data_IF_579803479393
#
_entry.id   IF_579803479393
#
_cell.length_a   1.000
_cell.length_b   1.000
_cell.length_c   1.000
_cell.angle_alpha   90.00
_cell.angle_beta   90.00
_cell.angle_gamma   90.00
#
_symmetry.space_group_name_H-M   'P 1'
#
loop_
_entity.id
_entity.type
_entity.pdbx_description
1 polymer ?
#
# COMPACT_ATOMS: atom_id res chain seq x y z
N UNK A 1 -12.44 -1.08 19.87
CA UNK A 1 -11.28 -0.55 19.82
C UNK A 1 -10.78 0.99 20.06
N UNK A 2 -10.90 1.80 18.90
CA UNK A 2 -10.29 3.43 18.99
C UNK A 2 -11.20 3.89 20.14
N UNK A 3 -12.68 3.76 20.09
CA UNK A 3 -13.43 4.77 20.81
C UNK A 3 -12.74 4.48 22.39
N UNK A 4 -12.81 2.92 23.06
CA UNK A 4 -12.37 2.84 24.51
C UNK A 4 -10.82 3.24 24.67
N UNK A 5 -10.09 3.10 23.58
CA UNK A 5 -8.65 3.94 24.06
C UNK A 5 -8.29 4.87 24.71
N UNK A 6 -8.12 4.95 26.10
CA UNK A 6 -8.00 6.02 27.32
C UNK A 6 -6.61 6.30 27.58
N UNK A 7 -5.44 5.48 27.33
CA UNK A 7 -4.31 5.62 27.58
C UNK A 7 -3.32 5.38 26.15
N UNK A 8 -3.43 4.78 25.73
CA UNK A 8 -2.48 4.10 24.21
C UNK A 8 -3.35 3.50 23.54
N UNK A 9 -2.80 4.12 22.00
CA UNK A 9 -3.51 3.18 20.64
C UNK A 9 -2.43 2.65 19.77
N UNK A 10 -2.38 1.37 19.36
CA UNK A 10 -1.39 1.08 18.31
C UNK A 10 -1.85 0.79 17.29
N UNK A 11 -1.87 1.11 15.93
CA UNK A 11 -2.98 0.76 14.80
C UNK A 11 -1.61 0.23 14.09
N UNK A 12 -1.77 -1.27 13.53
CA UNK A 12 -0.18 -1.47 12.84
C UNK A 12 -1.26 -2.39 12.07
N UNK A 13 -1.15 -2.13 10.46
CA UNK A 13 -1.58 -2.30 8.97
C UNK A 13 -0.57 -2.10 7.83
N UNK A 14 -0.44 -2.66 6.81
CA UNK A 14 0.50 -2.45 5.69
C UNK A 14 -0.47 -1.05 4.57
N UNK A 15 -1.57 -1.58 4.66
CA UNK A 15 -2.87 -0.94 4.43
C UNK A 15 -3.11 0.39 5.09
N UNK A 16 -3.31 1.70 4.81
CA UNK A 16 -3.53 2.84 5.13
C UNK A 16 -4.56 3.96 4.37
N UNK A 17 -5.85 3.56 4.27
CA UNK A 17 -7.28 4.22 4.12
C UNK A 17 -7.98 4.50 4.85
N UNK A 18 -7.79 5.54 5.83
CA UNK A 18 -8.97 5.39 6.95
C UNK A 18 -10.49 5.94 6.34
N UNK A 19 -11.45 5.31 6.97
CA UNK A 19 -12.61 6.21 6.45
C UNK A 19 -12.70 7.16 7.17
N UNK A 20 -13.94 8.28 7.19
CA UNK A 20 -14.30 9.38 7.92
C UNK A 20 -14.59 8.90 9.38
N UNK A 21 -15.34 8.35 9.32
CA UNK A 21 -15.61 7.40 10.98
C UNK A 21 -14.67 7.23 11.82
N UNK A 22 -13.60 6.86 11.22
CA UNK A 22 -12.01 5.97 11.85
C UNK A 22 -11.29 7.79 12.06
N UNK A 23 -11.14 8.53 10.82
CA UNK A 23 -11.05 9.76 11.22
C UNK A 23 -11.38 10.68 11.94
N UNK A 24 -12.74 10.74 11.98
CA UNK A 24 -13.09 11.51 13.46
C UNK A 24 -12.68 10.76 14.92
N UNK A 25 -12.73 9.22 15.23
CA UNK A 25 -12.66 8.67 16.17
C UNK A 25 -10.97 9.05 16.96
N UNK A 26 -10.14 8.78 15.92
CA UNK A 26 -9.00 9.43 16.06
C UNK A 26 -8.34 10.74 16.41
N UNK A 27 -9.28 11.58 15.86
CA UNK A 27 -9.06 13.27 16.15
C UNK A 27 -9.83 13.28 17.39
N UNK A 28 -10.68 12.84 17.64
CA UNK A 28 -10.82 12.88 19.35
C UNK A 28 -10.03 11.81 20.07
N UNK A 29 -9.15 11.08 20.05
CA UNK A 29 -7.95 10.66 20.55
C UNK A 29 -7.21 11.77 20.53
N UNK A 30 -6.67 12.67 19.60
CA UNK A 30 -5.47 13.06 19.88
C UNK A 30 -6.33 14.57 20.56
N UNK A 31 -7.12 15.24 20.53
CA UNK A 31 -8.16 15.91 21.09
C UNK A 31 -7.57 15.76 23.07
N UNK A 32 -8.00 14.28 23.07
CA UNK A 32 -7.67 13.74 24.56
C UNK A 32 -6.05 13.47 24.62
N UNK A 33 -4.94 13.53 23.92
CA UNK A 33 -4.24 13.42 24.17
C UNK A 33 -3.52 12.23 24.52
N UNK A 34 -4.22 11.29 23.96
CA UNK A 34 -3.91 9.27 23.86
C UNK A 34 -2.85 9.43 23.07
N UNK A 35 -1.67 8.44 23.04
CA UNK A 35 -0.29 8.09 23.27
C UNK A 35 -0.62 7.59 21.87
N UNK A 36 -1.12 7.87 20.72
CA UNK A 36 -1.59 6.88 19.21
C UNK A 36 -0.28 6.99 18.45
N UNK A 37 0.16 5.48 18.30
CA UNK A 37 1.16 5.33 16.93
C UNK A 37 0.56 4.50 15.49
N UNK A 38 1.23 4.68 14.72
CA UNK A 38 0.32 4.22 13.64
C UNK A 38 1.52 3.41 12.99
N UNK A 39 1.90 2.44 12.28
CA UNK A 39 2.68 1.86 11.78
C UNK A 39 2.12 1.46 10.22
N UNK A 40 2.92 1.52 9.22
CA UNK A 40 2.03 1.20 7.92
C UNK A 40 3.24 0.42 7.06
N UNK A 41 3.44 0.10 5.68
CA UNK A 41 3.95 -0.78 5.12
C UNK A 41 4.31 -0.60 3.74
N UNK A 42 3.12 0.33 2.82
CA UNK A 42 3.49 0.62 1.61
C UNK A 42 3.75 2.25 1.92
N UNK A 43 4.76 2.37 0.98
CA UNK A 43 5.29 3.22 1.00
C UNK A 43 4.59 4.55 0.25
N UNK A 44 3.69 4.16 -0.58
CA UNK A 44 2.65 5.15 -1.07
C UNK A 44 1.37 5.32 -0.01
N UNK A 45 1.30 6.30 0.89
CA UNK A 45 0.13 6.96 1.22
C UNK A 45 -0.46 7.61 0.34
N UNK A 46 -1.80 7.63 0.05
CA UNK A 46 -2.85 8.85 -0.68
C UNK A 46 -1.97 10.24 -0.04
N UNK A 47 -2.19 11.06 -0.67
CA UNK A 47 -1.57 12.61 -0.88
C UNK A 47 -2.34 13.27 0.34
N UNK A 48 -4.08 12.65 0.51
CA UNK A 48 -5.15 12.95 1.68
C UNK A 48 -4.99 12.23 2.50
N UNK A 49 -4.23 11.08 2.66
CA UNK A 49 -3.70 10.56 4.35
C UNK A 49 -2.63 11.61 4.85
N UNK A 50 -1.76 11.63 4.18
CA UNK A 50 -0.70 12.44 4.72
C UNK A 50 -1.52 13.66 4.85
N UNK A 51 -1.67 14.23 4.61
CA UNK A 51 -2.17 15.40 4.88
C UNK A 51 -2.89 15.48 6.43
N UNK A 52 -4.24 14.81 6.35
CA UNK A 52 -4.83 14.53 7.38
C UNK A 52 -3.62 13.85 8.09
N UNK A 53 -3.43 13.50 8.60
CA UNK A 53 -1.89 12.56 9.17
C UNK A 53 -1.39 13.67 10.03
N UNK A 54 -0.89 14.53 8.89
CA UNK A 54 0.16 15.95 9.20
C UNK A 54 -0.55 17.06 10.75
N UNK A 55 -1.65 16.51 10.15
CA UNK A 55 -2.94 17.39 11.65
C UNK A 55 -2.31 17.16 12.76
N UNK A 56 -2.16 15.62 12.49
CA UNK A 56 -2.38 14.88 14.23
C UNK A 56 -0.97 15.03 15.05
N UNK A 57 -1.08 15.28 16.10
CA UNK A 57 0.34 15.09 16.75
C UNK A 57 1.16 12.97 16.86
N UNK A 58 0.65 12.56 16.06
CA UNK A 58 0.56 11.32 16.19
C UNK A 58 2.06 10.38 15.74
N UNK A 59 2.46 9.48 16.47
CA UNK A 59 3.64 9.01 16.17
C UNK A 59 3.35 7.96 14.82
N UNK A 60 3.99 8.46 13.39
CA UNK A 60 3.44 7.65 12.44
C UNK A 60 5.02 7.32 12.03
N UNK A 61 4.94 5.87 11.82
CA UNK A 61 6.19 5.20 11.41
C UNK A 61 5.88 4.59 10.27
N UNK A 62 7.05 3.90 9.75
CA UNK A 62 7.10 3.09 8.15
C UNK A 62 8.10 2.13 8.40
N UNK A 63 7.69 0.73 8.20
CA UNK A 63 7.75 -0.37 8.74
C UNK A 63 7.70 -1.39 6.72
N UNK A 64 9.61 -1.57 6.18
CA UNK A 64 9.58 -2.11 5.07
C UNK A 64 9.14 -3.50 5.54
N UNK A 65 8.56 -4.40 3.93
CA UNK A 65 7.78 -5.99 4.29
C UNK A 65 6.91 -5.65 5.23
N UNK A 66 6.17 -4.89 6.06
CA UNK A 66 4.94 -4.87 7.03
C UNK A 66 4.09 -5.98 6.46
N UNK A 67 3.89 -6.96 6.87
CA UNK A 67 2.46 -7.89 6.73
C UNK A 67 1.50 -7.95 7.92
N UNK A 68 2.09 -7.67 9.04
CA UNK A 68 1.22 -7.50 10.27
C UNK A 68 -0.07 -6.85 10.61
N UNK A 69 -1.24 -7.31 10.61
CA UNK A 69 -2.19 -6.28 10.90
C UNK A 69 -2.60 -6.63 12.39
N UNK A 70 -2.41 -5.89 13.34
CA UNK A 70 -2.78 -5.73 14.79
C UNK A 70 -3.04 -4.54 15.59
N UNK A 71 -3.91 -4.27 15.92
CA UNK A 71 -4.51 -3.33 16.40
C UNK A 71 -5.30 -3.39 18.06
N UNK A 72 -4.73 -2.53 18.83
CA UNK A 72 -5.13 -2.70 19.91
C UNK A 72 -4.87 -1.32 21.01
N UNK A 73 -5.50 -1.50 22.17
CA UNK A 73 -5.41 -0.16 23.48
C UNK A 73 -4.69 -1.24 24.17
N UNK A 74 -4.56 -0.37 25.48
CA UNK A 74 -4.59 -0.41 26.87
C UNK A 74 -5.29 -1.99 27.50
N UNK A 75 -6.63 -2.28 27.46
CA UNK A 75 -7.35 -3.24 27.73
C UNK A 75 -7.90 -5.02 26.00
N UNK A 76 -7.28 -4.07 25.29
CA UNK A 76 -7.62 -5.39 24.11
C UNK A 76 -6.79 -5.27 23.06
N UNK A 77 -6.66 -6.65 22.31
CA UNK A 77 -5.70 -6.58 21.29
C UNK A 77 -6.73 -7.22 20.16
N UNK A 78 -6.61 -6.78 18.60
CA UNK A 78 -7.14 -7.42 17.68
C UNK A 78 -6.10 -7.86 16.90
N UNK A 79 -5.39 -9.13 16.57
CA UNK A 79 -5.05 -9.55 15.44
C UNK A 79 -5.61 -10.54 13.98
N UNK A 80 -5.65 -9.61 13.35
CA UNK A 80 -6.35 -10.03 12.17
C UNK A 80 -5.97 -10.19 10.87
N UNK A 81 -7.00 -10.45 9.69
CA UNK A 81 -6.37 -10.31 7.84
C UNK A 81 -7.00 -9.29 7.81
N UNK A 82 -7.56 -8.00 8.30
CA UNK A 82 -7.93 -7.16 8.04
C UNK A 82 -7.22 -5.93 8.02
N UNK A 83 -6.95 -5.25 7.12
CA UNK A 83 -6.44 -4.08 6.43
C UNK A 83 -6.87 -2.57 7.20
N UNK A 84 -6.42 -1.46 7.93
CA UNK A 84 -7.06 -0.44 7.76
C UNK A 84 -7.16 0.39 6.13
N UNK A 85 -7.68 -0.37 5.97
CA UNK A 85 -8.24 0.24 3.87
C UNK A 85 -9.56 -0.17 3.64
N UNK A 86 -10.45 0.61 3.96
CA UNK A 86 -11.84 0.56 3.30
C UNK A 86 -12.53 0.17 2.48
N UNK A 87 -11.62 -0.41 1.79
CA UNK A 87 -11.96 -1.17 0.32
C UNK A 87 -12.08 -2.93 0.87
N UNK A 88 -10.61 -3.20 1.69
CA UNK A 88 -11.35 -4.39 2.67
C UNK A 88 -11.88 -4.74 3.31
N UNK A 89 -12.27 -3.71 4.27
CA UNK A 89 -13.88 -3.52 4.97
C UNK A 89 -14.83 -3.75 4.28
N UNK A 90 -15.36 -4.00 2.78
CA UNK A 90 -16.26 -3.75 2.47
C UNK A 90 -16.27 -5.18 1.37
N UNK A 91 -15.22 -5.45 0.88
CA UNK A 91 -15.20 -6.55 -0.47
C UNK A 91 -14.47 -8.03 0.05
N UNK A 92 -13.93 -8.36 1.31
CA UNK A 92 -13.30 -8.82 1.72
C UNK A 92 -14.07 -9.98 2.64
N UNK A 93 -13.26 -10.84 2.55
CA UNK A 93 -14.12 -12.12 3.73
C UNK A 93 -12.61 -12.13 4.82
N UNK A 94 -12.85 -11.28 5.45
CA UNK A 94 -11.63 -11.22 7.01
C UNK A 94 -12.07 -11.80 7.95
N UNK A 95 -10.89 -12.54 8.98
CA UNK A 95 -11.05 -13.31 9.86
C UNK A 95 -10.22 -12.82 11.13
N UNK A 96 -10.66 -12.67 12.39
CA UNK A 96 -9.98 -12.18 13.43
C UNK A 96 -9.93 -12.64 14.81
N UNK A 97 -8.82 -12.60 15.85
CA UNK A 97 -8.69 -12.82 16.88
C UNK A 97 -8.93 -11.42 18.09
N UNK A 98 -9.56 -11.37 18.76
CA UNK A 98 -9.94 -10.35 19.88
C UNK A 98 -9.31 -11.12 20.90
N UNK A 99 -8.55 -10.60 21.68
CA UNK A 99 -7.65 -10.91 22.95
C UNK A 99 -7.77 -9.74 24.14
N UNK A 100 -8.16 -10.04 25.15
CA UNK A 100 -8.62 -9.37 26.20
C UNK A 100 -7.86 -9.42 27.21
N UNK A 101 -7.15 -7.79 28.17
CA UNK A 101 -6.19 -8.13 28.66
C UNK A 101 -6.36 -9.00 30.52
N UNK A 102 -7.95 -8.43 30.40
CA UNK A 102 -7.96 -9.62 31.55
C UNK A 102 -8.83 -11.12 31.29
N UNK A 103 -8.17 -11.59 30.15
CA UNK A 103 -9.13 -12.60 30.26
C UNK A 103 -7.63 -13.50 29.64
N UNK A 104 -6.94 -13.05 29.17
CA UNK A 104 -5.53 -13.60 28.85
C UNK A 104 -4.83 -12.56 29.13
N UNK A 105 -3.82 -12.64 29.96
CA UNK A 105 -3.07 -11.26 30.36
C UNK A 105 -1.30 -11.59 29.68
N UNK A 106 -1.62 -13.09 29.47
CA UNK A 106 0.16 -13.02 29.18
C UNK A 106 0.15 -13.09 27.27
N UNK A 107 -1.41 -13.59 26.40
CA UNK A 107 -0.99 -13.42 25.33
C UNK A 107 -1.10 -12.15 24.49
N UNK A 108 -1.58 -11.58 25.44
CA UNK A 108 -2.06 -9.90 25.16
C UNK A 108 -0.71 -9.49 25.56
N UNK A 109 0.45 -9.78 26.85
CA UNK A 109 1.34 -9.38 26.60
C UNK A 109 2.51 -9.61 25.62
N UNK A 110 2.29 -11.13 25.34
CA UNK A 110 3.09 -11.14 23.99
C UNK A 110 3.24 -10.55 22.67
N UNK A 111 1.45 -10.35 22.40
CA UNK A 111 1.25 -9.54 21.41
C UNK A 111 1.52 -7.87 21.03
N UNK A 112 1.58 -8.06 22.52
CA UNK A 112 1.82 -5.81 22.99
C UNK A 112 3.61 -6.14 22.43
N UNK A 113 4.43 -7.35 23.06
CA UNK A 113 6.01 -7.06 23.12
C UNK A 113 6.81 -7.06 21.31
N UNK A 114 5.62 -8.14 20.91
CA UNK A 114 5.86 -8.20 19.26
C UNK A 114 5.13 -6.71 18.69
N UNK A 115 3.97 -5.84 18.92
CA UNK A 115 3.90 -4.40 18.13
C UNK A 115 4.90 -3.84 18.51
N UNK A 116 5.95 -3.61 19.89
CA UNK A 116 6.40 -2.63 20.18
C UNK A 116 7.79 -3.44 19.53
N UNK A 117 8.14 -4.53 19.21
CA UNK A 117 9.69 -5.06 18.06
C UNK A 117 8.78 -4.54 16.86
N UNK A 118 7.83 -4.60 16.06
CA UNK A 118 7.76 -4.08 14.77
C UNK A 118 7.73 -2.36 14.84
N UNK A 119 7.23 -1.52 16.02
CA UNK A 119 7.40 -0.15 15.61
C UNK A 119 9.02 0.31 16.27
N UNK A 120 9.73 -0.56 17.13
CA UNK A 120 11.13 -0.21 17.32
C UNK A 120 12.10 -0.18 15.73
N UNK A 121 11.70 -1.43 15.32
CA UNK A 121 12.50 -1.42 13.46
C UNK A 121 11.99 -0.44 12.69
N UNK A 122 10.41 0.25 12.91
CA UNK A 122 10.04 1.20 11.97
C UNK A 122 10.49 2.41 12.15
N UNK A 123 11.01 2.85 10.94
CA UNK A 123 11.97 4.13 10.57
C UNK A 123 10.59 5.29 10.98
N UNK A 124 10.85 6.40 11.95
CA UNK A 124 9.65 7.18 12.22
C UNK A 124 9.93 8.48 11.26
N UNK A 125 8.68 8.36 10.64
CA UNK A 125 8.43 9.23 9.45
C UNK A 125 7.97 10.52 10.11
N UNK A 126 9.02 11.56 10.48
CA UNK A 126 8.30 12.60 10.49
C UNK A 126 7.68 13.52 9.56
N UNK A 127 6.58 13.62 8.97
CA UNK A 127 5.67 14.72 8.17
C UNK A 127 6.23 15.95 8.21
N UNK A 128 7.39 16.37 8.28
CA UNK A 128 7.94 17.90 8.29
C UNK A 128 7.29 18.15 7.40
N UNK A 129 7.25 19.61 7.20
CA UNK A 129 6.57 20.47 5.60
C UNK A 129 7.78 20.82 5.13
N UNK A 130 9.16 20.25 5.39
CA UNK A 130 10.28 20.81 4.88
C UNK A 130 10.65 19.99 3.36
N UNK A 131 10.11 18.67 4.16
CA UNK A 131 10.45 17.25 2.60
C UNK A 131 9.44 17.16 1.60
N UNK A 132 8.54 18.65 1.29
CA UNK A 132 7.89 18.79 0.00
C UNK A 132 8.65 19.43 -0.73
N UNK A 133 9.38 20.27 -0.92
CA UNK A 133 10.53 21.38 -1.78
C UNK A 133 11.22 21.14 -2.21
N UNK A 134 12.32 20.13 -2.39
CA UNK A 134 13.43 19.91 -2.32
C UNK A 134 14.16 18.17 -3.05
N UNK A 135 13.50 17.10 -3.31
CA UNK A 135 14.60 16.73 -3.81
C UNK A 135 14.12 15.84 -5.05
N UNK A 136 14.66 16.18 -6.32
CA UNK A 136 14.28 15.47 -7.33
C UNK A 136 14.07 14.02 -7.58
N UNK A 137 13.22 13.33 -7.50
CA UNK A 137 13.08 11.93 -7.17
C UNK A 137 14.18 11.07 -7.66
N UNK A 138 15.12 10.72 -6.43
CA UNK A 138 16.33 9.53 -6.47
C UNK A 138 15.41 8.50 -6.90
N UNK A 139 15.50 7.70 -8.09
CA UNK A 139 14.51 6.80 -8.35
C UNK A 139 15.29 5.61 -7.33
N UNK A 140 14.16 5.18 -6.72
CA UNK A 140 14.43 4.33 -6.02
C UNK A 140 14.72 3.05 -7.25
N UNK A 141 15.49 2.45 -7.54
CA UNK A 141 16.10 1.10 -8.51
C UNK A 141 16.40 0.57 -7.42
N UNK A 142 15.86 -0.24 -6.47
CA UNK A 142 15.86 -1.44 -5.51
C UNK A 142 14.44 -2.00 -5.51
N UNK A 143 13.57 -1.82 -5.98
CA UNK A 143 11.90 -2.42 -5.65
C UNK A 143 12.06 -3.71 -6.94
N UNK A 144 13.01 -3.26 -7.99
CA UNK A 144 12.48 -4.26 -9.25
C UNK A 144 13.74 -4.90 -9.54
N UNK A 145 14.29 -5.87 -8.58
CA UNK A 145 15.66 -6.51 -8.78
C UNK A 145 15.09 -8.15 -8.40
N UNK A 146 13.70 -8.18 -7.36
CA UNK A 146 13.03 -9.70 -7.44
C UNK A 146 11.65 -10.01 -8.90
N UNK A 147 11.84 -8.73 -9.68
CA UNK A 147 10.62 -9.34 -10.77
C UNK A 147 11.53 -10.43 -11.52
N UNK A 148 12.38 -11.62 -11.53
CA UNK A 148 12.77 -12.85 -12.65
C UNK A 148 11.04 -13.37 -12.72
N UNK A 149 10.57 -13.01 -13.58
CA UNK A 149 9.38 -13.19 -14.24
C UNK A 149 9.83 -13.50 -15.53
N UNK A 150 10.07 -14.96 -15.90
CA UNK A 150 10.27 -15.45 -17.07
C UNK A 150 10.15 -14.48 -17.92
N UNK A 151 11.53 -13.84 -18.56
CA UNK A 151 11.65 -13.36 -19.84
C UNK A 151 11.55 -14.56 -21.12
N UNK A 152 10.76 -15.30 -21.61
CA UNK A 152 10.03 -15.45 -23.07
C UNK A 152 11.00 -14.68 -24.19
N UNK A 153 12.10 -14.93 -24.42
CA UNK A 153 12.18 -14.43 -25.56
C UNK A 153 12.32 -12.73 -25.78
N UNK A 154 12.25 -12.12 -27.03
CA UNK A 154 12.51 -10.33 -26.92
C UNK A 154 11.57 -9.65 -26.36
N UNK A 155 10.62 -9.86 -25.95
CA UNK A 155 9.16 -9.49 -24.96
C UNK A 155 9.68 -8.82 -23.67
N UNK A 156 9.03 -7.71 -23.13
CA UNK A 156 9.18 -7.38 -22.15
C UNK A 156 7.95 -6.50 -21.33
N UNK A 157 7.42 -6.69 -20.27
CA UNK A 157 6.73 -6.39 -19.29
C UNK A 157 6.34 -4.68 -19.59
N UNK A 158 4.94 -4.55 -19.55
CA UNK A 158 4.76 -3.27 -19.53
C UNK A 158 5.72 -2.02 -18.43
N UNK A 159 5.33 -2.99 -17.65
CA UNK A 159 6.22 -1.74 -16.15
C UNK A 159 8.06 -1.52 -16.79
N UNK A 160 8.61 -2.90 -17.49
CA UNK A 160 10.18 -2.18 -17.95
C UNK A 160 9.86 -1.81 -18.63
N UNK A 161 9.40 -1.98 -19.83
CA UNK A 161 9.31 -1.15 -21.01
C UNK A 161 8.97 0.28 -20.72
N UNK A 162 8.13 0.81 -20.01
CA UNK A 162 7.81 1.59 -19.73
C UNK A 162 8.86 3.00 -18.88
N UNK A 163 9.54 2.20 -18.44
CA UNK A 163 11.15 2.32 -17.51
C UNK A 163 11.93 2.81 -18.28
N UNK A 164 12.20 2.06 -19.80
CA UNK A 164 13.29 1.89 -20.31
C UNK A 164 12.92 3.46 -22.11
N UNK A 165 11.32 3.53 -21.75
CA UNK A 165 11.42 4.87 -22.37
C UNK A 165 10.71 6.10 -21.59
N UNK A 166 11.06 6.06 -20.17
CA UNK A 166 11.02 7.37 -19.62
C UNK A 166 9.62 7.38 -19.08
N UNK A 167 8.83 6.47 -18.68
CA UNK A 167 7.06 6.77 -18.95
C UNK A 167 7.15 5.83 -17.80
N UNK A 168 5.43 6.58 -17.04
CA UNK A 168 4.85 6.05 -16.34
C UNK A 168 4.05 4.47 -17.09
N UNK A 169 3.97 3.68 -16.12
CA UNK A 169 3.43 2.12 -16.94
C UNK A 169 1.74 2.59 -17.44
N UNK A 170 0.74 3.50 -16.78
CA UNK A 170 -0.19 4.40 -17.16
C UNK A 170 -0.11 4.41 -18.49
N UNK A 171 1.05 6.08 -18.47
CA UNK A 171 1.26 6.53 -19.48
C UNK A 171 1.22 5.73 -20.79
N UNK A 172 2.26 4.72 -20.94
CA UNK A 172 2.66 3.77 -21.72
C UNK A 172 1.40 3.12 -22.23
N UNK A 173 0.32 2.75 -21.06
CA UNK A 173 -1.19 2.21 -21.73
C UNK A 173 -2.24 2.79 -22.17
N UNK A 174 -1.95 4.07 -21.86
CA UNK A 174 -2.85 5.27 -22.73
C UNK A 174 -2.26 5.63 -23.89
N UNK A 175 -1.31 6.04 -24.04
CA UNK A 175 -0.43 6.36 -25.54
C UNK A 175 -0.61 4.80 -26.28
N UNK A 176 -0.74 3.51 -25.79
CA UNK A 176 -0.71 2.96 -26.58
C UNK A 176 -2.10 2.23 -26.99
N UNK A 177 -3.40 3.06 -26.00
CA UNK A 177 -4.78 3.09 -26.39
C UNK A 177 -5.22 3.84 -27.42
N UNK A 178 -4.39 5.07 -27.19
CA UNK A 178 -4.50 6.18 -28.70
C UNK A 178 -4.17 6.12 -29.79
N UNK A 179 -3.30 5.30 -29.56
CA UNK A 179 -2.47 4.86 -31.18
C UNK A 179 -3.27 3.59 -31.45
N UNK A 180 -4.54 2.99 -30.65
CA UNK A 180 -5.13 1.81 -31.31
C UNK A 180 -4.38 0.33 -31.06
N UNK A 181 -3.40 0.40 -30.58
CA UNK A 181 -2.51 -0.73 -30.14
C UNK A 181 -3.46 -2.10 -29.03
N UNK A 182 -4.19 -1.01 -28.28
CA UNK A 182 -5.05 -1.22 -27.30
C UNK A 182 -5.98 -0.48 -27.44
N UNK A 183 -7.31 -1.26 -26.68
CA UNK A 183 -8.48 -0.89 -26.76
C UNK A 183 -8.99 -1.00 -24.87
N UNK A 184 -9.65 -0.04 -24.71
CA UNK A 184 -10.18 0.38 -23.35
C UNK A 184 -11.73 -0.28 -23.19
N UNK A 185 -11.77 -1.31 -22.65
CA UNK A 185 -13.22 -2.11 -22.59
C UNK A 185 -13.50 -1.60 -21.02
N UNK A 186 -14.61 -0.58 -20.94
CA UNK A 186 -14.74 -0.64 -18.79
C UNK A 186 -13.40 -0.24 -18.64
N UNK A 187 -12.80 -1.09 -17.36
CA UNK A 187 -12.15 -0.51 -16.81
C UNK A 187 -10.66 -1.61 -17.12
N UNK A 188 -10.44 -2.70 -18.22
CA UNK A 188 -9.68 -2.88 -18.73
C UNK A 188 -9.29 -2.56 -20.12
N UNK A 189 -7.81 -2.89 -20.24
CA UNK A 189 -7.23 -3.25 -21.45
C UNK A 189 -7.27 -4.01 -22.16
N UNK A 190 -7.61 -3.98 -23.29
CA UNK A 190 -7.45 -5.58 -24.36
C UNK A 190 -6.72 -4.97 -25.52
N UNK A 191 -5.49 -6.26 -26.47
CA UNK A 191 -5.35 -5.88 -27.27
C UNK A 191 -6.07 -5.91 -28.41
N UNK A 192 -5.74 -5.14 -29.62
CA UNK A 192 -6.54 -5.21 -31.02
C UNK A 192 -5.58 -5.91 -32.02
N UNK A 193 -6.07 -6.09 -32.79
CA UNK A 193 -5.63 -6.76 -34.17
C UNK A 193 -4.61 -5.69 -34.76
N UNK A 194 -3.99 -4.78 -33.82
CA UNK A 194 -2.80 -3.77 -34.70
C UNK A 194 -1.87 -4.05 -33.68
N UNK A 195 -2.46 -4.24 -32.36
CA UNK A 195 -1.47 -5.04 -31.06
C UNK A 195 -0.91 -6.36 -31.52
N UNK A 196 -1.68 -6.98 -31.93
CA UNK A 196 -1.30 -8.44 -31.99
C UNK A 196 -0.13 -8.76 -33.43
N UNK A 197 -0.15 -7.73 -34.37
CA UNK A 197 0.39 -7.59 -35.45
C UNK A 197 1.45 -6.51 -34.89
N UNK A 198 1.60 -6.30 -34.14
CA UNK A 198 3.00 -5.24 -33.66
C UNK A 198 3.59 -6.20 -32.35
N UNK A 199 3.24 -7.44 -32.15
CA UNK A 199 3.57 -7.89 -31.34
C UNK A 199 3.34 -8.05 -29.98
N UNK A 200 2.39 -7.65 -29.49
CA UNK A 200 1.90 -7.00 -28.27
C UNK A 200 1.15 -8.22 -27.77
N UNK A 201 1.32 -9.24 -27.04
CA UNK A 201 0.85 -10.29 -26.08
C UNK A 201 -0.14 -9.79 -24.87
N UNK A 202 -1.17 -10.18 -24.24
CA UNK A 202 -2.15 -10.59 -23.34
C UNK A 202 -1.77 -11.79 -22.18
N UNK A 203 -0.94 -11.80 -21.13
CA UNK A 203 -1.05 -12.82 -20.17
C UNK A 203 -2.26 -12.11 -19.15
N UNK A 204 -2.87 -13.53 -19.15
CA UNK A 204 -3.94 -13.51 -18.31
C UNK A 204 -3.82 -13.93 -16.90
N UNK A 205 -2.66 -14.63 -17.18
CA UNK A 205 -2.29 -15.58 -15.37
C UNK A 205 -0.96 -14.80 -15.75
N UNK A 206 -0.51 -14.36 -14.83
CA UNK A 206 0.65 -13.90 -14.07
C UNK A 206 0.53 -13.80 -12.78
N UNK A 207 2.12 -13.72 -11.85
CA UNK A 207 2.20 -14.08 -10.73
C UNK A 207 1.40 -12.66 -9.86
N UNK A 208 1.09 -11.97 -10.52
CA UNK A 208 0.54 -10.52 -9.73
C UNK A 208 -0.36 -9.86 -10.48
N UNK A 209 -0.95 -11.04 -11.49
CA UNK A 209 -2.57 -10.65 -11.96
C UNK A 209 -1.91 -10.43 -13.50
N UNK A 210 -2.65 -9.94 -14.49
CA UNK A 210 -2.76 -9.68 -16.20
C UNK A 210 -2.22 -9.09 -16.34
N UNK A 211 -1.02 -8.77 -17.14
CA UNK A 211 -0.28 -7.93 -17.80
C UNK A 211 -0.12 -8.27 -19.44
N UNK A 212 0.44 -7.22 -19.97
CA UNK A 212 0.76 -7.04 -21.35
C UNK A 212 2.22 -7.46 -21.34
N UNK A 213 2.91 -8.07 -22.36
CA UNK A 213 4.37 -8.72 -23.02
C UNK A 213 4.56 -7.49 -24.15
N UNK A 214 5.85 -6.36 -24.44
CA UNK A 214 5.71 -6.01 -25.78
C UNK A 214 6.85 -6.02 -26.04
N UNK A 215 6.70 -5.80 -27.20
CA UNK A 215 8.86 -6.32 -28.34
C UNK A 215 9.97 -5.43 -27.38
N UNK A 216 10.74 -5.19 -27.46
CA UNK A 216 11.28 -4.93 -26.62
C UNK A 216 12.11 -3.12 -27.55
N UNK A 217 11.53 -3.16 -28.93
CA UNK A 217 11.88 -2.23 -29.87
C UNK A 217 10.67 -1.29 -29.77
N UNK A 218 9.56 -1.98 -28.99
CA UNK A 218 8.71 -0.97 -29.27
C UNK A 218 8.46 0.27 -28.80
N UNK A 219 7.96 1.23 -29.52
CA UNK A 219 7.82 2.70 -29.07
C UNK A 219 6.55 3.27 -29.41
N UNK A 220 5.45 3.58 -28.37
CA UNK A 220 4.64 4.63 -28.95
C UNK A 220 4.42 5.91 -28.94
N UNK A 221 5.15 6.32 -30.20
CA UNK A 221 5.15 7.13 -31.05
C UNK A 221 3.98 8.46 -31.00
#
# INVERSE_FOLDING_TARGET
>A
MIKGASDRLILISPFLKLNDRMKELLADKNRLKIDVRIVYGKSELQPQEIEWLRGLTYITSFCKNLHAKCYMNEERCIVTSLNLYEFSQVNNNEMGILIRRAEDSQLYKDAYEEAQRIIRISDEVRISLERVISEPEAVNQEADKNAEAETTGDKLPSGKLAQKLGLKTAQLLDRATEQGYLLLSGDKHAVTPKGEKAGVEFVAKGRFGPYFLWPQDFHPV
#
